data_IF_193164826815
#
_entry.id   IF_193164826815
#
_cell.length_a   1.000
_cell.length_b   1.000
_cell.length_c   1.000
_cell.angle_alpha   90.00
_cell.angle_beta   90.00
_cell.angle_gamma   90.00
#
_symmetry.space_group_name_H-M   'P 1'
#
loop_
_entity.id
_entity.type
_entity.pdbx_description
1 polymer ?
#
# COMPACT_ATOMS: atom_id res chain seq x y z
N UNK A 1 36.28 -22.71 54.35
CA UNK A 1 37.30 -23.68 54.52
C UNK A 1 37.26 -24.54 53.14
N UNK A 2 38.28 -23.80 52.04
CA UNK A 2 39.36 -24.24 51.74
C UNK A 2 39.89 -25.44 51.16
N UNK A 3 40.10 -25.80 49.36
CA UNK A 3 40.83 -24.89 49.00
C UNK A 3 41.30 -25.90 47.38
N UNK A 4 41.66 -24.90 46.50
CA UNK A 4 42.02 -25.15 44.84
C UNK A 4 43.65 -25.41 45.31
N UNK A 5 44.64 -25.58 44.21
CA UNK A 5 44.94 -26.28 42.97
C UNK A 5 46.13 -26.85 42.89
N UNK A 6 46.56 -27.20 42.17
CA UNK A 6 47.28 -26.42 40.67
C UNK A 6 47.54 -27.05 39.63
N UNK A 7 46.98 -26.63 38.09
CA UNK A 7 48.16 -26.34 37.08
C UNK A 7 48.73 -27.00 35.96
N UNK A 8 48.52 -26.36 34.88
CA UNK A 8 49.54 -26.86 33.90
C UNK A 8 50.69 -27.06 33.97
N UNK A 9 51.60 -27.19 32.48
CA UNK A 9 53.07 -26.58 32.46
C UNK A 9 52.86 -26.49 30.87
N UNK A 10 54.12 -25.58 30.47
CA UNK A 10 53.57 -24.99 29.32
C UNK A 10 54.63 -25.43 27.96
N UNK A 11 54.50 -25.40 26.72
CA UNK A 11 55.31 -24.68 25.32
C UNK A 11 56.59 -25.81 25.48
N UNK A 12 56.85 -26.35 23.68
CA UNK A 12 58.30 -26.32 23.47
C UNK A 12 57.88 -26.43 21.62
N UNK A 13 58.58 -25.84 20.85
CA UNK A 13 59.19 -26.40 19.53
C UNK A 13 59.67 -27.65 19.37
N UNK A 14 59.88 -27.96 18.04
CA UNK A 14 61.40 -28.60 17.34
C UNK A 14 60.56 -28.73 15.64
N UNK A 15 61.08 -27.83 14.39
CA UNK A 15 62.29 -28.29 13.84
C UNK A 15 62.06 -29.50 13.10
N UNK A 16 61.76 -29.18 12.04
CA UNK A 16 62.75 -29.46 11.09
C UNK A 16 62.09 -29.06 9.36
N UNK A 17 62.86 -28.24 9.09
CA UNK A 17 63.37 -27.85 7.62
C UNK A 17 63.34 -28.93 6.18
N UNK A 18 62.78 -28.95 5.39
CA UNK A 18 63.91 -29.12 3.86
C UNK A 18 62.85 -28.63 2.85
N UNK A 19 63.46 -27.75 1.90
CA UNK A 19 63.29 -27.19 0.99
C UNK A 19 63.29 -27.88 -0.29
N UNK A 20 62.98 -27.87 -1.84
CA UNK A 20 63.11 -28.13 -2.76
C UNK A 20 62.13 -27.61 -3.44
N UNK A 21 62.26 -26.28 -4.45
CA UNK A 21 62.01 -25.47 -6.06
C UNK A 21 63.55 -25.40 -6.35
N UNK A 22 63.29 -25.48 -8.12
CA UNK A 22 62.62 -24.59 -8.52
C UNK A 22 61.77 -24.50 -9.91
N UNK A 23 61.33 -24.06 -10.91
CA UNK A 23 61.13 -23.25 -12.25
C UNK A 23 60.06 -23.64 -13.04
N UNK A 24 59.73 -22.69 -12.78
CA UNK A 24 59.01 -21.73 -14.11
C UNK A 24 58.36 -22.65 -15.62
N UNK A 25 57.04 -21.95 -15.79
CA UNK A 25 56.35 -22.03 -17.32
C UNK A 25 55.52 -21.19 -17.08
N UNK A 26 55.37 -19.94 -17.90
CA UNK A 26 54.43 -18.66 -18.10
C UNK A 26 52.92 -19.48 -18.48
N UNK A 27 52.12 -18.74 -18.01
CA UNK A 27 50.87 -19.03 -19.06
C UNK A 27 49.68 -17.86 -18.71
N UNK A 28 49.69 -16.86 -18.95
CA UNK A 28 48.49 -15.28 -19.09
C UNK A 28 47.51 -15.68 -19.39
N UNK A 29 46.84 -15.39 -18.03
CA UNK A 29 44.97 -14.71 -18.42
C UNK A 29 44.74 -14.24 -17.60
N UNK A 30 43.77 -13.14 -17.79
CA UNK A 30 43.77 -12.15 -16.78
C UNK A 30 42.43 -11.77 -15.83
N UNK A 31 42.25 -11.00 -14.43
CA UNK A 31 41.42 -11.14 -13.41
C UNK A 31 39.90 -10.36 -14.16
N UNK A 32 38.57 -10.85 -14.04
CA UNK A 32 37.47 -10.05 -13.86
C UNK A 32 38.05 -9.26 -12.76
N UNK A 33 38.24 -7.80 -12.62
CA UNK A 33 37.62 -6.95 -11.99
C UNK A 33 36.16 -6.53 -12.00
N UNK A 34 35.59 -6.36 -11.02
CA UNK A 34 34.67 -6.19 -10.52
C UNK A 34 34.29 -4.91 -10.96
N UNK A 35 33.95 -4.22 -11.69
CA UNK A 35 33.49 -2.47 -12.16
C UNK A 35 31.84 -2.33 -11.55
N UNK A 36 31.74 -2.19 -10.63
CA UNK A 36 30.23 -2.11 -10.13
C UNK A 36 30.39 -0.58 -9.36
N UNK A 37 30.77 0.54 -9.77
CA UNK A 37 30.62 1.93 -9.20
C UNK A 37 30.65 3.08 -10.03
N UNK A 38 30.79 3.18 -11.44
CA UNK A 38 31.14 4.46 -11.74
C UNK A 38 29.21 5.09 -12.68
N UNK A 39 28.48 4.05 -12.45
CA UNK A 39 26.73 4.71 -12.79
C UNK A 39 26.28 5.70 -11.27
N UNK A 40 26.54 5.41 -10.07
CA UNK A 40 25.98 6.31 -8.89
C UNK A 40 26.87 7.60 -9.03
N UNK A 41 27.97 7.91 -9.50
CA UNK A 41 28.26 9.23 -9.19
C UNK A 41 27.89 9.90 -10.42
N UNK A 42 27.24 9.72 -11.62
CA UNK A 42 26.90 10.56 -12.59
C UNK A 42 25.46 11.10 -12.73
N UNK A 43 24.90 10.16 -11.52
CA UNK A 43 23.09 10.78 -11.19
C UNK A 43 23.28 11.77 -9.97
N UNK A 44 24.44 11.48 -9.25
CA UNK A 44 24.87 12.65 -8.12
C UNK A 44 25.28 14.00 -8.53
N UNK A 45 25.98 13.82 -9.48
CA UNK A 45 26.92 15.38 -9.97
C UNK A 45 25.66 16.30 -11.00
N UNK A 46 24.32 15.38 -11.56
CA UNK A 46 23.53 16.17 -12.60
C UNK A 46 22.13 16.82 -11.71
N UNK A 47 22.02 16.09 -10.28
CA UNK A 47 21.47 16.80 -9.33
C UNK A 47 21.78 17.68 -8.38
N UNK A 48 23.05 17.53 -8.28
CA UNK A 48 23.93 18.95 -7.75
C UNK A 48 24.33 20.17 -8.49
N UNK A 49 24.15 19.90 -9.94
CA UNK A 49 24.18 21.14 -10.80
C UNK A 49 22.73 21.49 -10.94
N UNK A 50 21.64 20.89 -10.78
CA UNK A 50 19.98 21.57 -10.96
C UNK A 50 19.83 22.55 -9.64
N UNK A 51 19.89 21.70 -8.23
CA UNK A 51 20.06 22.54 -6.73
C UNK A 51 20.89 23.83 -7.29
N UNK A 52 21.83 23.94 -7.50
CA UNK A 52 22.67 25.18 -7.61
C UNK A 52 22.25 26.34 -8.51
N UNK A 53 21.71 25.60 -9.74
CA UNK A 53 20.76 26.59 -10.67
C UNK A 53 19.94 27.53 -10.12
N UNK A 54 19.12 26.93 -8.26
CA UNK A 54 18.14 27.95 -8.10
C UNK A 54 18.98 28.44 -6.98
N UNK A 55 20.29 28.46 -6.56
CA UNK A 55 20.72 29.68 -5.84
C UNK A 55 21.41 31.12 -6.36
N UNK A 56 21.11 30.90 -7.21
CA UNK A 56 21.81 32.13 -7.96
C UNK A 56 20.72 33.01 -8.90
N UNK A 57 20.03 33.78 -8.22
CA UNK A 57 19.46 34.96 -9.00
C UNK A 57 19.03 35.58 -7.65
N UNK A 58 19.26 36.75 -7.21
CA UNK A 58 19.03 37.99 -6.83
C UNK A 58 19.82 38.78 -6.16
N UNK A 59 19.88 39.82 -6.23
CA UNK A 59 20.80 40.88 -5.34
C UNK A 59 20.57 41.93 -4.68
N UNK A 60 20.70 41.98 -3.06
CA UNK A 60 20.80 42.99 -2.34
C UNK A 60 19.95 43.82 -2.05
N UNK A 61 19.57 44.81 -0.79
CA UNK A 61 20.32 44.66 0.42
C UNK A 61 19.39 44.28 1.49
N UNK A 62 19.48 44.45 3.14
CA UNK A 62 19.10 44.95 4.15
C UNK A 62 18.68 43.97 5.32
N UNK A 63 19.32 44.57 6.53
CA UNK A 63 19.43 43.52 7.59
C UNK A 63 17.78 43.48 8.47
N UNK A 64 17.68 42.28 9.10
CA UNK A 64 16.74 41.84 10.28
C UNK A 64 16.41 40.73 10.20
N UNK A 65 17.24 40.27 11.65
CA UNK A 65 17.23 38.77 12.04
C UNK A 65 15.50 38.32 12.28
N UNK A 66 15.22 37.40 11.86
CA UNK A 66 13.85 36.23 12.04
C UNK A 66 14.74 34.98 12.18
N UNK A 67 14.55 34.07 13.35
CA UNK A 67 14.12 33.08 13.89
C UNK A 67 13.48 32.38 12.39
N UNK A 68 14.02 31.03 12.26
CA UNK A 68 14.21 30.40 11.23
C UNK A 68 13.79 28.69 11.21
N UNK A 69 12.39 28.55 12.01
CA UNK A 69 12.52 27.27 12.30
C UNK A 69 12.70 26.31 10.61
N UNK A 70 12.55 25.14 11.25
CA UNK A 70 13.73 24.01 10.09
C UNK A 70 12.01 23.76 9.09
N UNK A 71 12.32 24.01 8.42
CA UNK A 71 11.07 23.48 7.17
C UNK A 71 10.87 21.89 6.69
N UNK A 72 9.53 21.49 7.76
CA UNK A 72 8.97 20.16 7.13
C UNK A 72 9.16 19.27 5.58
N UNK A 73 9.08 20.61 4.76
CA UNK A 73 9.08 20.25 3.13
C UNK A 73 10.55 19.22 2.83
N UNK A 74 11.49 19.43 3.34
CA UNK A 74 12.25 18.93 2.98
C UNK A 74 12.43 17.32 2.62
N UNK A 75 11.72 16.86 3.81
CA UNK A 75 11.75 14.53 3.79
C UNK A 75 10.54 14.40 2.85
N UNK A 76 9.03 15.45 2.69
CA UNK A 76 8.40 14.74 1.73
C UNK A 76 8.97 14.91 0.06
N UNK A 77 9.84 15.80 0.30
CA UNK A 77 10.58 16.14 -1.77
C UNK A 77 11.09 14.84 -1.35
N UNK A 78 11.92 14.48 -0.75
CA UNK A 78 13.02 13.73 -0.69
C UNK A 78 12.58 11.95 -1.00
N UNK A 79 11.65 12.24 -0.20
CA UNK A 79 11.00 10.82 -0.51
C UNK A 79 10.04 10.76 -1.82
N UNK A 80 9.32 11.68 -2.22
CA UNK A 80 9.08 11.69 -3.72
C UNK A 80 9.79 11.15 -4.48
N UNK A 81 11.40 11.36 -4.26
CA UNK A 81 12.14 11.42 -5.73
C UNK A 81 12.44 10.10 -5.68
N UNK A 82 12.34 8.87 -4.50
CA UNK A 82 12.65 7.87 -4.29
C UNK A 82 11.43 7.15 -5.54
N UNK A 83 10.31 7.36 -5.41
CA UNK A 83 9.52 6.94 -5.81
C UNK A 83 8.98 6.96 -7.46
N UNK A 84 10.19 7.17 -7.95
CA UNK A 84 10.05 7.44 -10.26
C UNK A 84 11.52 6.80 -10.53
N UNK A 85 11.26 5.29 -9.88
CA UNK A 85 11.87 4.26 -11.01
C UNK A 85 11.76 4.03 -11.84
N UNK A 86 12.27 4.37 -13.34
CA UNK A 86 11.37 4.11 -14.65
C UNK A 86 11.23 2.56 -14.89
N UNK A 87 10.34 1.76 -15.66
CA UNK A 87 10.14 0.61 -16.09
C UNK A 87 10.87 0.56 -17.24
N UNK A 88 11.69 -0.78 -17.72
CA UNK A 88 12.10 -1.23 -18.43
C UNK A 88 11.30 -1.47 -19.87
N UNK A 89 11.19 -0.83 -20.99
CA UNK A 89 10.02 -1.12 -22.09
C UNK A 89 10.25 -1.89 -22.56
N UNK A 90 8.87 -2.69 -23.43
CA UNK A 90 8.95 -3.86 -24.26
C UNK A 90 8.05 -3.48 -25.31
N UNK A 91 7.47 -3.95 -26.49
CA UNK A 91 6.67 -3.55 -27.86
C UNK A 91 5.53 -3.93 -27.91
N UNK A 92 4.53 -2.76 -28.29
CA UNK A 92 3.41 -3.52 -28.61
C UNK A 92 3.13 -4.60 -30.31
N UNK A 93 2.50 -5.39 -30.11
CA UNK A 93 1.73 -5.93 -31.28
C UNK A 93 0.46 -6.11 -31.35
N UNK A 94 -0.55 -5.16 -32.26
CA UNK A 94 -1.86 -5.17 -32.09
C UNK A 94 -2.15 -5.98 -33.18
N UNK A 95 -3.76 -5.94 -32.47
CA UNK A 95 -4.79 -6.86 -33.65
C UNK A 95 -6.10 -5.79 -33.57
N UNK A 96 -6.56 -5.39 -34.48
CA UNK A 96 -7.72 -4.60 -34.20
C UNK A 96 -9.04 -5.60 -35.27
N UNK A 97 -10.21 -5.78 -34.33
CA UNK A 97 -11.67 -6.22 -35.14
C UNK A 97 -12.56 -4.93 -34.54
N UNK A 98 -13.49 -4.68 -35.67
CA UNK A 98 -14.66 -4.43 -35.45
C UNK A 98 -16.15 -4.52 -35.32
N UNK A 99 -17.27 -4.17 -34.35
CA UNK A 99 -18.48 -4.37 -35.40
C UNK A 99 -19.25 -3.47 -33.93
N UNK A 100 -20.69 -3.24 -34.20
CA UNK A 100 -21.06 -2.01 -33.99
C UNK A 100 -22.04 -1.39 -33.44
N UNK A 101 -22.26 -0.24 -33.40
CA UNK A 101 -23.71 0.62 -32.21
C UNK A 101 -24.79 0.13 -32.76
N UNK A 102 -25.28 0.25 -31.23
CA UNK A 102 -27.15 0.50 -31.22
C UNK A 102 -27.28 1.13 -30.04
N UNK A 103 -28.80 2.30 -30.36
CA UNK A 103 -29.26 3.52 -29.85
C UNK A 103 -29.81 3.70 -28.98
N UNK A 104 -29.06 4.44 -27.81
CA UNK A 104 -30.03 5.84 -26.53
C UNK A 104 -31.66 4.74 -26.97
N UNK A 105 -32.22 5.13 -25.11
CA UNK A 105 -33.32 5.30 -24.92
C UNK A 105 -33.19 6.21 -23.62
N UNK A 106 -33.13 7.17 -23.15
CA UNK A 106 -33.39 8.28 -22.26
C UNK A 106 -34.46 7.86 -21.20
N UNK A 107 -33.48 7.71 -19.97
CA UNK A 107 -34.90 7.51 -18.75
C UNK A 107 -34.43 8.69 -17.68
N UNK A 108 -35.50 9.63 -16.99
CA UNK A 108 -34.58 11.11 -16.27
C UNK A 108 -34.11 10.63 -15.02
N UNK A 109 -33.25 12.03 -14.46
CA UNK A 109 -32.39 12.13 -13.90
C UNK A 109 -32.88 11.67 -12.21
N UNK A 110 -32.08 11.15 -11.13
CA UNK A 110 -32.52 10.79 -9.76
C UNK A 110 -31.36 11.51 -9.16
N UNK A 111 -31.33 12.93 -8.69
CA UNK A 111 -30.80 13.79 -7.82
C UNK A 111 -29.85 12.97 -6.85
N UNK A 112 -28.74 12.44 -6.86
CA UNK A 112 -27.58 11.32 -6.47
C UNK A 112 -26.63 12.19 -4.87
N UNK A 113 -27.74 12.27 -3.88
CA UNK A 113 -27.22 13.02 -2.56
C UNK A 113 -26.93 11.47 -2.06
N UNK A 114 -25.79 11.61 -1.34
CA UNK A 114 -25.59 9.91 -0.36
C UNK A 114 -26.93 9.69 0.36
N UNK A 115 -27.20 8.85 -0.27
CA UNK A 115 -28.68 8.04 0.49
C UNK A 115 -27.82 7.31 2.01
N UNK A 116 -27.85 8.22 3.21
CA UNK A 116 -27.54 7.55 4.53
C UNK A 116 -28.42 7.00 4.69
N UNK A 117 -27.93 5.83 4.57
CA UNK A 117 -29.16 4.58 4.60
C UNK A 117 -29.77 5.01 6.14
N UNK A 118 -31.22 5.44 6.48
CA UNK A 118 -31.83 5.54 7.01
C UNK A 118 -32.40 4.16 7.66
N UNK A 119 -31.55 3.26 8.19
CA UNK A 119 -31.90 2.56 9.40
C UNK A 119 -31.83 3.57 10.57
N UNK A 120 -32.80 3.91 10.60
CA UNK A 120 -32.63 4.59 12.03
C UNK A 120 -33.11 3.78 13.22
N UNK A 121 -32.67 2.69 13.37
CA UNK A 121 -32.51 1.60 14.62
C UNK A 121 -31.28 0.84 14.94
N UNK A 122 -29.85 1.24 14.75
CA UNK A 122 -29.20 1.04 14.78
C UNK A 122 -27.95 2.22 15.17
N UNK A 123 -28.04 3.46 15.00
CA UNK A 123 -27.18 4.57 14.94
C UNK A 123 -27.22 4.61 16.50
N UNK A 124 -28.64 4.73 17.52
CA UNK A 124 -28.92 4.66 19.11
C UNK A 124 -27.94 3.87 19.52
N UNK A 125 -27.41 2.87 19.61
CA UNK A 125 -26.83 1.72 19.97
C UNK A 125 -25.57 1.98 20.65
N UNK A 126 -24.32 3.34 20.20
CA UNK A 126 -23.96 3.06 20.71
C UNK A 126 -23.35 4.05 22.06
N UNK A 127 -24.16 4.30 22.55
CA UNK A 127 -23.69 5.18 23.99
C UNK A 127 -24.80 4.07 25.42
N UNK A 128 -24.67 2.50 25.10
CA UNK A 128 -25.61 2.07 26.45
C UNK A 128 -23.60 1.23 26.63
N UNK A 129 -23.92 0.11 28.12
CA UNK A 129 -22.79 -0.61 28.81
C UNK A 129 -22.96 -1.80 27.97
N UNK A 130 -22.29 -2.25 26.74
CA UNK A 130 -22.42 -3.75 26.50
C UNK A 130 -21.65 -4.33 27.17
N UNK A 131 -22.56 -5.33 28.22
CA UNK A 131 -21.81 -6.55 29.34
C UNK A 131 -21.33 -6.95 28.18
N UNK A 132 -20.18 -6.99 27.62
CA UNK A 132 -19.83 -8.31 26.39
C UNK A 132 -17.82 -8.45 27.30
N UNK A 133 -18.24 -9.87 26.77
CA UNK A 133 -17.02 -10.79 27.32
C UNK A 133 -15.69 -10.71 26.22
N UNK A 134 -14.61 -10.87 26.88
CA UNK A 134 -13.44 -10.97 26.55
C UNK A 134 -13.14 -9.81 24.88
N UNK A 135 -12.17 -9.04 24.66
CA UNK A 135 -12.48 -7.99 23.23
C UNK A 135 -11.75 -9.59 22.53
N UNK A 136 -10.69 -10.21 23.26
CA UNK A 136 -10.34 -11.13 21.97
C UNK A 136 -10.43 -12.87 22.38
N UNK A 137 -10.46 -13.24 21.76
CA UNK A 137 -10.79 -15.19 21.76
C UNK A 137 -9.37 -15.76 20.79
N UNK A 138 -9.59 -17.46 21.93
CA UNK A 138 -8.38 -18.25 20.93
C UNK A 138 -7.44 -17.41 21.11
N UNK A 139 -7.05 -16.42 21.93
CA UNK A 139 -5.59 -15.75 22.34
C UNK A 139 -5.05 -14.81 21.19
N UNK A 140 -5.88 -14.57 19.97
CA UNK A 140 -5.31 -14.12 19.29
C UNK A 140 -6.06 -13.51 18.55
N UNK A 141 -7.59 -13.91 18.33
CA UNK A 141 -8.59 -13.67 17.52
C UNK A 141 -10.04 -12.25 17.79
N UNK A 142 -9.44 -11.15 17.37
CA UNK A 142 -10.79 -9.96 18.07
C UNK A 142 -11.84 -11.22 18.47
N UNK A 143 -12.93 -10.89 19.26
CA UNK A 143 -13.70 -11.48 19.19
C UNK A 143 -15.12 -11.23 18.52
N UNK A 144 -15.81 -12.70 18.28
CA UNK A 144 -17.24 -12.62 17.37
C UNK A 144 -18.20 -11.33 17.39
N UNK A 145 -18.48 -10.77 18.42
CA UNK A 145 -19.17 -9.73 18.82
C UNK A 145 -18.87 -8.54 18.09
N UNK A 146 -17.56 -8.15 18.47
CA UNK A 146 -16.99 -6.78 17.87
C UNK A 146 -16.86 -7.07 16.38
N UNK A 147 -16.85 -8.61 16.19
CA UNK A 147 -16.53 -8.41 14.47
C UNK A 147 -18.09 -8.50 13.88
N UNK A 148 -19.04 -8.48 14.63
CA UNK A 148 -20.41 -8.24 14.11
C UNK A 148 -20.74 -6.56 14.49
N UNK A 149 -20.33 -6.12 14.97
CA UNK A 149 -20.25 -4.27 15.59
C UNK A 149 -19.30 -3.56 14.31
N UNK A 150 -18.40 -4.44 14.05
CA UNK A 150 -17.50 -4.17 12.73
C UNK A 150 -18.44 -3.49 11.31
N UNK A 151 -18.21 -2.43 11.02
CA UNK A 151 -19.11 -1.20 9.96
C UNK A 151 -18.30 -2.19 8.56
N UNK A 152 -18.95 -2.81 7.62
CA UNK A 152 -18.99 -3.48 6.14
C UNK A 152 -18.76 -2.74 5.49
N UNK A 153 -17.91 -1.33 5.47
CA UNK A 153 -17.45 -0.68 4.34
C UNK A 153 -18.03 -0.49 2.92
N UNK A 154 -17.70 -0.81 2.20
CA UNK A 154 -18.12 -1.00 1.14
C UNK A 154 -18.00 -2.34 0.67
N UNK A 155 -19.37 -2.67 0.41
CA UNK A 155 -20.14 -4.38 0.49
C UNK A 155 -19.98 -4.25 -0.75
N UNK A 156 -19.97 -5.84 -1.05
CA UNK A 156 -20.05 -6.63 -2.55
C UNK A 156 -20.95 -6.15 -3.48
N UNK A 157 -22.10 -5.70 -2.98
CA UNK A 157 -23.71 -5.25 -3.28
C UNK A 157 -23.19 -4.12 -3.59
N UNK A 158 -22.70 -2.93 -3.17
CA UNK A 158 -22.55 -1.38 -3.41
C UNK A 158 -21.73 -1.07 -4.08
N UNK A 159 -20.53 -1.57 -4.36
CA UNK A 159 -19.24 -1.83 -4.78
C UNK A 159 -19.43 -2.44 -6.31
N UNK A 160 -20.09 -3.85 -6.68
CA UNK A 160 -21.14 -3.60 -7.86
C UNK A 160 -22.15 -2.87 -8.37
N UNK A 161 -22.98 -2.41 -7.95
CA UNK A 161 -23.32 -1.61 -7.98
C UNK A 161 -22.84 0.17 -8.55
N UNK A 162 -22.02 0.34 -7.76
CA UNK A 162 -21.65 1.81 -8.11
C UNK A 162 -20.29 1.33 -9.73
N UNK A 163 -19.89 0.41 -9.75
CA UNK A 163 -18.66 -0.12 -10.47
C UNK A 163 -19.81 -0.13 -12.13
N UNK A 164 -20.95 -0.48 -11.99
CA UNK A 164 -21.82 -0.83 -13.56
C UNK A 164 -22.13 0.59 -13.28
N UNK A 165 -22.89 1.43 -12.39
CA UNK A 165 -22.67 2.85 -12.82
C UNK A 165 -21.54 3.45 -13.52
N UNK A 166 -20.70 3.60 -12.84
CA UNK A 166 -19.38 4.32 -13.21
C UNK A 166 -18.80 4.05 -14.45
N UNK A 167 -18.85 2.59 -14.87
CA UNK A 167 -18.87 2.36 -16.33
C UNK A 167 -19.33 2.90 -17.51
N UNK A 168 -20.67 3.37 -17.23
CA UNK A 168 -21.94 3.83 -17.84
C UNK A 168 -22.15 5.44 -18.34
N UNK A 169 -21.33 5.98 -16.90
CA UNK A 169 -21.86 7.09 -17.25
C UNK A 169 -20.61 8.08 -17.83
N UNK A 170 -20.48 9.21 -18.39
CA UNK A 170 -19.89 9.72 -19.19
C UNK A 170 -19.65 11.05 -17.73
N UNK A 171 -18.08 11.40 -18.17
CA UNK A 171 -17.10 12.10 -17.30
C UNK A 171 -17.71 13.58 -18.01
N UNK A 172 -18.31 14.42 -17.32
CA UNK A 172 -18.28 15.77 -17.37
C UNK A 172 -17.43 16.79 -17.34
N UNK A 173 -16.89 16.66 -16.33
CA UNK A 173 -15.49 17.74 -16.02
C UNK A 173 -14.27 16.46 -15.20
N UNK A 174 -12.78 17.45 -15.32
CA UNK A 174 -11.85 16.68 -15.01
C UNK A 174 -11.00 17.82 -14.12
N UNK A 175 -10.67 17.83 -13.05
CA UNK A 175 -10.31 18.74 -12.30
C UNK A 175 -8.90 18.04 -10.92
N UNK A 176 -8.16 19.30 -10.50
CA UNK A 176 -7.14 18.90 -9.53
C UNK A 176 -7.91 18.16 -8.40
N UNK A 177 -7.43 17.32 -7.28
CA UNK A 177 -8.23 16.66 -6.34
C UNK A 177 -7.87 15.44 -6.13
N UNK A 178 -6.52 14.54 -7.00
CA UNK A 178 -6.86 13.26 -6.47
C UNK A 178 -5.17 13.21 -6.09
N UNK A 179 -4.57 13.78 -5.10
CA UNK A 179 -3.22 13.66 -5.21
C UNK A 179 -2.26 14.67 -6.21
N UNK A 180 -1.81 13.73 -7.27
CA UNK A 180 -0.21 14.31 -7.67
C UNK A 180 -1.49 15.27 -9.24
N UNK A 181 -0.93 16.04 -9.26
CA UNK A 181 -1.38 16.62 -10.76
C UNK A 181 -1.66 15.76 -11.75
N UNK A 182 -0.79 14.67 -12.40
CA UNK A 182 -1.59 13.88 -13.16
C UNK A 182 -2.88 13.01 -12.62
N UNK A 183 -3.36 13.13 -11.62
CA UNK A 183 -4.50 12.34 -11.07
C UNK A 183 -5.24 13.53 -11.01
N UNK A 184 -6.83 13.03 -11.53
CA UNK A 184 -7.92 14.03 -11.81
C UNK A 184 -9.00 13.42 -10.84
N UNK A 185 -9.78 14.95 -10.57
CA UNK A 185 -11.09 14.65 -10.00
C UNK A 185 -11.97 14.25 -11.00
N UNK A 186 -12.54 13.23 -11.30
CA UNK A 186 -13.58 13.28 -12.68
C UNK A 186 -14.69 14.03 -11.57
N UNK A 187 -15.86 14.40 -12.38
CA UNK A 187 -17.07 14.80 -11.94
C UNK A 187 -17.99 13.70 -12.71
N UNK A 188 -18.88 13.15 -12.87
CA UNK A 188 -19.67 12.27 -13.73
C UNK A 188 -20.98 12.76 -13.98
N UNK A 189 -21.56 12.21 -15.00
CA UNK A 189 -22.79 13.45 -15.56
C UNK A 189 -24.33 13.29 -14.56
N UNK A 190 -24.35 12.36 -13.55
CA UNK A 190 -25.39 12.20 -12.80
C UNK A 190 -24.89 12.99 -11.19
N UNK A 191 -23.57 14.05 -11.63
CA UNK A 191 -23.34 14.50 -10.52
C UNK A 191 -22.18 13.84 -9.73
N UNK A 192 -22.48 11.96 -9.58
CA UNK A 192 -21.10 11.36 -8.67
C UNK A 192 -19.89 11.55 -8.83
N UNK A 193 -18.79 11.73 -7.97
CA UNK A 193 -17.01 11.55 -8.59
C UNK A 193 -16.38 10.58 -8.31
N UNK A 194 -15.50 10.61 -9.04
CA UNK A 194 -14.59 9.42 -8.76
C UNK A 194 -13.10 10.07 -8.82
N UNK A 195 -11.32 9.97 -8.73
CA UNK A 195 -10.19 9.49 -8.57
C UNK A 195 -10.14 9.10 -9.81
N UNK A 196 -9.15 9.58 -11.34
CA UNK A 196 -9.22 9.15 -11.47
C UNK A 196 -7.11 9.56 -11.20
N UNK A 197 -7.02 7.67 -11.49
CA UNK A 197 -5.47 7.63 -11.65
C UNK A 197 -4.57 7.12 -12.98
N UNK A 198 -3.79 8.10 -13.69
CA UNK A 198 -3.54 8.21 -14.58
C UNK A 198 -2.04 7.36 -14.36
N UNK A 199 -1.61 7.12 -13.30
CA UNK A 199 -0.35 7.08 -12.67
C UNK A 199 0.80 7.42 -13.54
N UNK A 200 2.15 7.01 -12.59
CA UNK A 200 3.39 7.61 -13.55
C UNK A 200 3.49 6.69 -14.68
N UNK A 201 3.22 5.32 -14.71
CA UNK A 201 3.40 4.00 -15.27
C UNK A 201 1.94 3.33 -15.47
N UNK A 202 1.91 2.65 -16.12
CA UNK A 202 0.63 1.70 -15.94
C UNK A 202 0.97 0.28 -15.11
N UNK A 203 2.05 0.08 -14.63
CA UNK A 203 2.69 -0.55 -13.45
C UNK A 203 1.50 -0.08 -12.01
N UNK A 204 1.78 1.41 -11.88
CA UNK A 204 1.02 1.94 -10.82
C UNK A 204 -0.94 1.54 -10.96
N UNK A 205 -0.97 1.36 -12.32
CA UNK A 205 -2.60 1.65 -12.16
C UNK A 205 -2.64 -0.25 -11.60
N UNK A 206 -2.40 -0.81 -12.31
CA UNK A 206 -2.04 -2.36 -12.08
C UNK A 206 -1.74 -2.80 -10.62
N UNK A 207 -1.11 -2.11 -9.85
CA UNK A 207 -0.93 -2.50 -8.16
C UNK A 207 -2.36 -1.84 -8.02
N UNK A 208 -2.79 -0.68 -7.76
CA UNK A 208 -3.92 -0.13 -7.68
C UNK A 208 -5.11 -0.97 -7.50
N UNK A 209 -5.08 -1.36 -8.83
CA UNK A 209 -6.48 -2.08 -9.65
C UNK A 209 -6.28 -3.55 -8.89
N UNK A 210 -4.91 -4.41 -8.92
CA UNK A 210 -4.90 -5.61 -8.25
C UNK A 210 -4.68 -6.02 -6.85
N UNK A 211 -4.80 -4.55 -6.03
CA UNK A 211 -4.79 -4.35 -4.93
C UNK A 211 -6.28 -4.41 -4.18
N UNK A 212 -6.91 -3.63 -4.80
CA UNK A 212 -8.55 -3.48 -4.69
C UNK A 212 -9.33 -5.43 -4.58
N UNK A 213 -8.59 -5.53 -5.43
CA UNK A 213 -8.90 -7.13 -5.72
C UNK A 213 -8.42 -8.26 -4.39
N UNK A 214 -7.10 -7.99 -4.41
CA UNK A 214 -6.72 -8.54 -3.19
C UNK A 214 -7.66 -8.65 -2.06
N UNK A 215 -7.61 -7.08 -1.80
CA UNK A 215 -8.44 -6.90 -0.21
C UNK A 215 -9.78 -7.67 -0.14
N UNK A 216 -10.65 -7.72 -1.92
CA UNK A 216 -11.69 -8.50 -1.70
C UNK A 216 -11.69 -9.95 -1.49
N UNK A 217 -10.75 -10.55 -1.87
CA UNK A 217 -10.33 -12.07 -1.72
C UNK A 217 -9.91 -12.08 0.01
N UNK A 218 -9.44 -11.14 0.26
CA UNK A 218 -9.39 -10.96 1.93
C UNK A 218 -10.31 -11.06 2.78
N UNK A 219 -10.97 -10.45 2.26
CA UNK A 219 -12.94 -9.95 2.73
C UNK A 219 -12.50 -8.13 4.04
N UNK A 220 -11.89 -7.97 3.15
CA UNK A 220 -11.07 -6.17 3.49
C UNK A 220 -11.97 -5.58 2.75
N UNK A 221 -13.23 -4.91 3.24
CA UNK A 221 -13.64 -3.82 2.69
C UNK A 221 -13.77 -2.59 3.11
N UNK A 222 -12.38 -2.04 3.61
CA UNK A 222 -12.30 -0.53 3.54
C UNK A 222 -11.60 -0.26 2.33
N UNK A 223 -11.67 -0.46 0.91
CA UNK A 223 -11.25 0.02 0.11
C UNK A 223 -12.31 0.96 -1.07
N UNK A 224 -12.29 2.28 -1.34
CA UNK A 224 -13.13 2.17 -2.66
C UNK A 224 -13.49 1.22 -3.66
N UNK A 225 -14.77 1.25 -3.93
CA UNK A 225 -15.04 0.44 -5.78
C UNK A 225 -14.20 1.69 -6.76
N UNK A 226 -13.69 0.07 -7.68
CA UNK A 226 -12.84 0.76 -8.54
C UNK A 226 -13.10 -0.02 -9.83
N UNK A 227 -13.12 0.52 -10.91
CA UNK A 227 -12.77 0.48 -12.31
C UNK A 227 -11.94 0.75 -12.89
N UNK A 228 -11.82 0.19 -14.10
CA UNK A 228 -10.36 0.37 -15.14
C UNK A 228 -11.66 0.90 -16.47
N UNK A 229 -11.08 2.16 -16.87
CA UNK A 229 -11.14 2.70 -18.25
C UNK A 229 -10.47 3.33 -19.15
N UNK A 230 -10.59 3.08 -20.19
CA UNK A 230 -9.69 3.52 -21.45
C UNK A 230 -10.19 4.63 -21.96
N UNK A 231 -8.89 5.47 -22.44
CA UNK A 231 -8.93 6.62 -23.02
C UNK A 231 -9.13 6.41 -24.67
N UNK A 232 -10.03 6.08 -25.36
CA UNK A 232 -10.92 6.29 -26.41
C UNK A 232 -11.22 7.51 -27.56
N UNK A 233 -10.64 7.64 -28.29
CA UNK A 233 -10.94 8.54 -29.12
C UNK A 233 -12.21 8.26 -29.68
N UNK A 234 -13.11 7.26 -29.74
CA UNK A 234 -14.24 6.50 -30.03
C UNK A 234 -14.94 6.39 -28.63
N UNK A 235 -14.44 7.00 -27.64
CA UNK A 235 -15.28 6.45 -26.55
C UNK A 235 -16.44 7.78 -25.60
N UNK A 236 -17.21 7.51 -25.94
CA UNK A 236 -18.40 8.79 -25.63
C UNK A 236 -18.05 8.93 -23.49
N UNK A 237 -17.43 8.31 -22.74
CA UNK A 237 -17.10 8.60 -21.54
C UNK A 237 -16.91 9.68 -21.60
N UNK A 238 -15.51 9.66 -22.30
CA UNK A 238 -14.30 10.62 -22.22
C UNK A 238 -14.34 12.25 -23.12
N UNK A 239 -15.80 12.18 -23.70
CA UNK A 239 -15.91 12.91 -25.13
C UNK A 239 -15.58 14.75 -24.36
N UNK A 240 -17.07 14.86 -23.61
CA UNK A 240 -16.68 15.95 -22.71
C UNK A 240 -15.28 16.84 -22.14
N UNK A 241 -14.45 15.85 -21.94
CA UNK A 241 -12.90 16.49 -21.20
C UNK A 241 -11.81 15.89 -22.42
N UNK A 242 -12.12 15.84 -23.25
CA UNK A 242 -10.84 15.83 -24.37
C UNK A 242 -9.92 17.17 -24.42
N UNK A 243 -10.25 17.75 -24.57
CA UNK A 243 -9.21 19.17 -24.25
C UNK A 243 -8.64 19.03 -23.49
N UNK A 244 -9.32 18.62 -22.14
CA UNK A 244 -8.76 18.49 -20.64
C UNK A 244 -7.83 17.21 -20.35
N UNK A 245 -7.77 16.02 -20.72
CA UNK A 245 -6.93 14.86 -20.96
C UNK A 245 -5.38 15.30 -21.96
N UNK A 246 -6.00 15.60 -23.03
CA UNK A 246 -4.98 16.04 -23.77
C UNK A 246 -4.17 17.56 -23.06
N UNK A 247 -4.46 18.57 -22.28
CA UNK A 247 -3.90 19.34 -21.63
C UNK A 247 -3.27 19.02 -20.80
N UNK A 248 -3.33 17.29 -19.91
CA UNK A 248 -2.64 16.55 -19.05
C UNK A 248 -1.45 15.84 -19.64
N UNK A 249 -1.81 15.72 -21.51
CA UNK A 249 -0.30 14.98 -21.92
C UNK A 249 -1.10 13.66 -21.73
N UNK A 250 -2.02 13.32 -21.22
CA UNK A 250 -2.71 11.74 -21.09
C UNK A 250 -2.40 11.31 -22.51
N UNK A 251 -1.82 9.80 -22.96
CA UNK A 251 -1.58 9.08 -23.36
C UNK A 251 -2.79 8.52 -24.20
N UNK A 252 -2.98 8.73 -25.55
CA UNK A 252 -4.27 8.10 -25.91
C UNK A 252 -3.98 6.64 -25.97
N UNK A 253 -5.49 5.90 -25.82
CA UNK A 253 -5.85 4.35 -25.34
C UNK A 253 -5.08 4.17 -24.51
N UNK A 254 -4.36 5.07 -23.11
CA UNK A 254 -3.96 4.38 -21.66
C UNK A 254 -5.54 4.26 -21.11
N UNK A 255 -5.18 3.48 -20.32
CA UNK A 255 -6.04 2.34 -19.14
C UNK A 255 -5.59 3.29 -17.99
N UNK A 256 -7.02 3.77 -17.15
CA UNK A 256 -6.84 4.57 -15.92
C UNK A 256 -7.51 4.13 -14.86
N UNK A 257 -7.35 3.79 -13.72
CA UNK A 257 -8.62 3.42 -12.65
C UNK A 257 -9.29 4.75 -12.67
N UNK A 258 -10.22 4.12 -12.10
CA UNK A 258 -11.23 5.38 -11.07
C UNK A 258 -11.88 4.49 -10.27
N UNK A 259 -11.63 5.02 -8.77
CA UNK A 259 -12.13 4.98 -7.72
C UNK A 259 -13.16 5.99 -7.20
N UNK A 260 -13.77 5.15 -6.21
CA UNK A 260 -15.27 6.50 -5.98
C UNK A 260 -14.41 7.30 -4.72
N UNK A 261 -15.05 8.76 -5.04
CA UNK A 261 -14.51 9.56 -4.39
C UNK A 261 -15.40 9.76 -3.33
N UNK A 262 -14.74 9.54 -1.88
CA UNK A 262 -15.73 9.99 -0.69
C UNK A 262 -15.23 10.97 0.03
N UNK A 263 -16.64 11.58 0.39
CA UNK A 263 -16.30 13.01 0.82
C UNK A 263 -16.33 13.02 2.59
N UNK A 264 -15.90 13.90 3.10
CA UNK A 264 -15.78 14.44 4.71
C UNK A 264 -14.68 13.30 5.07
N UNK A 265 -14.06 12.91 4.73
CA UNK A 265 -12.79 12.27 5.03
C UNK A 265 -11.16 13.42 6.14
N UNK A 266 -11.56 12.72 7.32
CA UNK A 266 -10.22 12.92 7.78
C UNK A 266 -9.08 12.11 7.84
N UNK A 267 -7.84 12.67 7.74
CA UNK A 267 -6.46 12.11 8.24
C UNK A 267 -6.55 11.07 9.49
N UNK A 268 -6.11 10.12 9.08
CA UNK A 268 -6.20 8.47 10.01
C UNK A 268 -4.52 8.81 10.78
N UNK A 269 -4.54 8.72 12.13
CA UNK A 269 -3.11 9.08 13.11
C UNK A 269 -2.66 7.71 13.29
N UNK A 270 -1.61 6.97 13.65
CA UNK A 270 -1.09 5.91 14.22
C UNK A 270 -1.73 5.44 15.66
N UNK A 271 -2.45 4.86 15.87
CA UNK A 271 -2.87 4.49 17.38
C UNK A 271 -1.49 4.15 18.49
N UNK A 272 -1.90 4.30 19.81
CA UNK A 272 -1.01 4.46 20.24
C UNK A 272 -0.07 3.21 20.60
N UNK A 273 -1.02 1.88 19.96
CA UNK A 273 -0.09 0.48 20.31
C UNK A 273 0.62 0.10 19.54
N UNK A 274 0.49 0.90 18.39
CA UNK A 274 1.77 0.83 17.15
C UNK A 274 2.46 1.92 17.06
N UNK A 275 3.15 2.29 17.71
CA UNK A 275 3.55 3.59 17.74
C UNK A 275 5.14 2.73 18.20
N UNK A 276 6.41 3.25 18.03
CA UNK A 276 7.33 3.07 18.17
C UNK A 276 7.80 2.81 19.94
N UNK A 277 7.22 3.24 20.38
CA UNK A 277 7.67 3.55 21.96
C UNK A 277 6.77 2.18 22.89
N UNK A 278 5.76 1.72 21.90
CA UNK A 278 4.82 1.05 22.05
C UNK A 278 5.50 -0.58 22.26
N UNK A 279 4.81 -1.64 22.59
CA UNK A 279 5.31 -3.11 22.77
C UNK A 279 4.68 -3.85 21.39
N UNK A 280 3.28 -3.23 20.85
CA UNK A 280 2.67 -3.12 19.94
C UNK A 280 1.17 -3.90 20.64
N UNK A 281 0.31 -3.96 19.25
CA UNK A 281 -0.93 -4.81 19.34
C UNK A 281 -1.02 -5.87 19.66
N UNK A 282 -1.07 -6.00 21.37
CA UNK A 282 -0.96 -7.81 21.39
C UNK A 282 -2.61 -8.01 22.61
N UNK A 283 -2.20 -9.42 22.68
CA UNK A 283 -3.94 -9.82 23.79
C UNK A 283 -3.40 -9.80 24.76
N UNK A 284 -2.88 -8.74 25.23
CA UNK A 284 -2.36 -8.57 26.48
C UNK A 284 -3.57 -7.79 27.50
N UNK A 285 -4.57 -8.97 28.25
CA UNK A 285 -6.37 -8.17 28.16
C UNK A 285 -6.23 -7.28 28.82
N UNK A 286 -5.40 -6.82 30.04
CA UNK A 286 -5.31 -5.22 30.73
C UNK A 286 -5.59 -4.12 29.80
N UNK A 287 -4.82 -4.28 28.71
CA UNK A 287 -4.75 -2.91 27.71
C UNK A 287 -5.97 -2.71 26.88
N UNK A 288 -6.76 -4.15 26.59
CA UNK A 288 -7.69 -4.01 25.54
C UNK A 288 -9.43 -3.68 26.42
N UNK A 289 -8.94 -4.34 27.44
CA UNK A 289 -10.09 -4.35 28.48
C UNK A 289 -10.29 -2.63 28.96
N UNK A 290 -9.54 -2.12 28.83
CA UNK A 290 -9.74 -0.31 29.20
C UNK A 290 -10.11 0.58 28.00
N UNK A 291 -10.46 0.02 26.52
CA UNK A 291 -10.24 0.60 25.65
C UNK A 291 -12.04 0.55 25.05
N UNK A 292 -12.71 1.63 25.14
CA UNK A 292 -13.81 1.43 24.32
C UNK A 292 -14.05 0.49 22.72
N UNK A 293 -15.12 0.72 22.75
CA UNK A 293 -15.92 -0.45 21.48
C UNK A 293 -15.17 0.09 20.07
N UNK A 294 -14.91 1.90 20.40
CA UNK A 294 -14.77 2.95 19.00
C UNK A 294 -13.28 2.16 19.10
N UNK A 295 -12.37 2.47 20.43
CA UNK A 295 -10.87 2.38 19.74
C UNK A 295 -10.86 0.84 19.57
N UNK A 296 -11.59 -0.25 19.92
CA UNK A 296 -11.71 -1.21 19.52
C UNK A 296 -11.41 -2.06 18.00
N UNK A 297 -12.94 -1.12 17.41
CA UNK A 297 -13.23 -1.13 16.17
C UNK A 297 -11.81 -0.73 15.94
N UNK A 298 -11.16 0.85 16.23
CA UNK A 298 -10.35 1.34 15.10
C UNK A 298 -9.32 0.23 14.73
N UNK A 299 -8.63 -0.45 16.06
CA UNK A 299 -7.79 -1.19 16.07
C UNK A 299 -7.83 -2.31 15.30
N UNK A 300 -8.88 -3.25 15.47
CA UNK A 300 -8.77 -3.87 14.23
C UNK A 300 -9.20 -3.41 12.61
N UNK A 301 -9.40 -2.30 12.28
CA UNK A 301 -9.58 -1.74 11.17
C UNK A 301 -7.64 -1.86 10.44
N UNK A 302 -6.59 -1.31 11.85
CA UNK A 302 -5.65 -1.11 12.00
C UNK A 302 -4.83 -2.56 11.55
N UNK A 303 -5.34 -3.75 12.32
CA UNK A 303 -4.52 -5.10 11.93
C UNK A 303 -4.91 -5.59 10.96
N UNK A 304 -5.94 -5.58 10.28
CA UNK A 304 -6.01 -5.75 9.16
C UNK A 304 -5.02 -4.63 7.52
N UNK A 305 -5.10 -3.49 7.93
CA UNK A 305 -4.40 -2.71 7.06
C UNK A 305 -2.94 -3.11 7.34
N UNK A 306 -1.94 -3.50 8.11
CA UNK A 306 -1.03 -4.08 8.75
C UNK A 306 -0.82 -5.08 7.97
N UNK A 307 -1.72 -6.13 8.10
CA UNK A 307 -1.40 -7.22 7.32
C UNK A 307 -1.77 -7.41 5.67
N UNK A 308 -2.36 -6.25 5.61
CA UNK A 308 -2.76 -5.71 3.74
C UNK A 308 -1.51 -5.67 3.51
N UNK A 309 -1.27 -4.44 4.19
CA UNK A 309 0.02 -3.33 3.88
C UNK A 309 1.44 -4.66 3.55
N UNK A 310 1.53 -5.37 4.39
CA UNK A 310 2.48 -6.53 4.42
C UNK A 310 2.28 -7.48 3.61
N UNK A 311 1.10 -7.80 3.15
CA UNK A 311 0.59 -8.94 1.49
C UNK A 311 1.25 -8.10 0.57
N UNK A 312 0.86 -6.86 -0.28
CA UNK A 312 0.65 -5.92 -0.69
C UNK A 312 2.44 -4.89 -1.10
N UNK A 313 3.10 -5.02 0.31
CA UNK A 313 3.72 -4.19 0.17
C UNK A 313 3.90 -2.71 -0.22
N UNK A 314 2.78 -2.66 0.26
CA UNK A 314 2.30 -1.05 0.18
C UNK A 314 2.91 -0.13 1.28
N UNK A 315 3.88 0.83 1.15
CA UNK A 315 4.90 1.24 1.43
C UNK A 315 4.76 2.94 1.76
N UNK A 316 3.73 3.43 1.10
CA UNK A 316 3.30 5.03 0.87
C UNK A 316 2.59 5.00 1.96
N UNK A 317 2.26 4.50 3.11
CA UNK A 317 1.58 4.22 4.50
C UNK A 317 1.79 4.65 5.85
N UNK A 318 1.65 3.61 6.51
CA UNK A 318 2.57 3.38 8.06
C UNK A 318 4.19 3.45 7.73
N UNK A 319 4.80 2.24 7.00
CA UNK A 319 6.27 1.80 6.39
C UNK A 319 6.87 3.31 6.21
N UNK A 320 6.64 4.20 5.75
CA UNK A 320 7.02 5.23 4.68
C UNK A 320 7.11 6.16 6.27
N UNK A 321 5.98 6.37 6.72
CA UNK A 321 6.13 7.19 8.48
C UNK A 321 7.22 6.11 9.00
N UNK A 322 7.38 5.15 9.50
CA UNK A 322 8.62 4.04 10.32
C UNK A 322 9.74 4.64 9.37
N UNK A 323 9.83 4.85 8.28
CA UNK A 323 10.97 5.10 7.59
C UNK A 323 11.86 6.50 8.05
N UNK A 324 10.45 7.60 7.88
CA UNK A 324 10.78 8.48 8.22
C UNK A 324 10.93 8.97 9.81
N UNK A 325 11.03 7.89 10.74
CA UNK A 325 11.15 8.39 12.22
C UNK A 325 12.99 8.98 12.41
N UNK A 326 13.80 8.42 11.49
CA UNK A 326 15.15 8.87 11.64
C UNK A 326 15.17 10.35 11.31
N UNK A 327 14.41 11.09 10.76
CA UNK A 327 14.57 12.27 10.67
C UNK A 327 13.46 13.00 11.65
N UNK A 328 11.96 12.58 11.66
CA UNK A 328 11.03 13.23 12.66
C UNK A 328 10.92 12.21 13.80
N UNK A 329 11.29 12.18 14.57
CA UNK A 329 10.55 11.65 15.66
C UNK A 329 8.92 11.16 16.10
N UNK A 330 8.51 12.42 15.72
CA UNK A 330 6.80 12.37 15.95
C UNK A 330 5.99 11.96 14.62
N UNK A 331 6.83 11.75 14.01
CA UNK A 331 6.06 11.10 12.31
C UNK A 331 5.26 10.25 12.74
N UNK A 332 4.95 9.61 13.49
CA UNK A 332 4.08 8.51 14.34
C UNK A 332 2.58 8.87 14.66
N UNK A 333 2.78 10.32 15.32
CA UNK A 333 1.87 11.12 15.78
C UNK A 333 0.86 12.01 15.12
N UNK A 334 1.34 12.24 13.58
CA UNK A 334 0.53 12.84 12.57
C UNK A 334 -0.41 11.91 11.46
N UNK A 335 -0.77 12.14 10.83
CA UNK A 335 -1.40 11.59 9.91
C UNK A 335 -0.54 10.46 8.95
N UNK A 336 -1.51 9.50 8.40
CA UNK A 336 -0.79 8.55 7.77
C UNK A 336 -1.10 9.15 6.33
N UNK A 337 -0.15 8.76 5.41
CA UNK A 337 -0.24 8.66 4.39
C UNK A 337 -1.02 7.78 3.81
N UNK A 338 -2.20 8.51 2.79
CA UNK A 338 -2.91 7.52 2.13
C UNK A 338 -4.52 6.80 2.58
N UNK A 339 -4.11 7.02 4.21
CA UNK A 339 -5.26 6.67 4.95
C UNK A 339 -6.14 7.92 6.08
N UNK A 340 -7.33 7.42 5.10
CA UNK A 340 -8.10 8.71 5.53
C UNK A 340 -9.38 7.81 6.71
N UNK A 341 -9.94 8.05 7.61
CA UNK A 341 -11.11 8.08 8.18
C UNK A 341 -12.57 8.86 7.93
N UNK A 342 -13.70 8.03 7.94
CA UNK A 342 -15.18 8.74 7.75
C UNK A 342 -15.35 9.32 9.20
N UNK A 343 -16.24 9.98 9.34
CA UNK A 343 -16.92 10.44 10.19
C UNK A 343 -17.32 9.54 11.23
N UNK A 344 -17.89 8.59 11.37
CA UNK A 344 -18.28 7.00 11.63
C UNK A 344 -16.56 6.31 12.49
N UNK A 345 -15.39 6.93 11.54
CA UNK A 345 -14.56 6.27 12.53
C UNK A 345 -14.28 5.36 11.60
N UNK A 346 -14.32 4.79 10.00
CA UNK A 346 -14.06 3.76 9.17
C UNK A 346 -12.86 3.98 8.80
N UNK A 347 -11.57 3.16 8.70
CA UNK A 347 -10.71 3.87 7.93
C UNK A 347 -10.51 3.37 6.71
N UNK A 348 -10.35 4.21 5.39
CA UNK A 348 -10.71 4.42 4.23
C UNK A 348 -9.17 4.08 3.95
N UNK A 349 -8.63 3.53 2.80
CA UNK A 349 -7.28 2.62 2.33
C UNK A 349 -7.38 3.15 0.59
N UNK A 350 -7.09 4.36 0.59
CA UNK A 350 -6.96 5.28 -0.87
C UNK A 350 -5.42 4.99 -1.49
N UNK A 351 -5.25 5.53 -2.52
CA UNK A 351 -4.03 5.46 -2.99
C UNK A 351 -3.10 4.02 -2.46
N UNK A 352 -3.82 2.98 -3.43
CA UNK A 352 -2.80 1.66 -3.38
C UNK A 352 -1.52 1.26 -4.46
N UNK A 353 -1.11 2.32 -5.37
CA UNK A 353 -0.67 2.53 -6.58
C UNK A 353 1.25 2.14 -5.99
N UNK A 354 1.59 2.27 -4.91
CA UNK A 354 2.35 2.11 -3.87
C UNK A 354 2.30 0.12 -3.55
N UNK A 355 1.41 -0.59 -3.85
CA UNK A 355 1.28 -1.39 -3.74
C UNK A 355 1.58 -2.87 -4.64
N UNK A 356 1.83 -3.81 -4.57
CA UNK A 356 2.10 -4.91 -5.57
C UNK A 356 2.80 -4.93 -6.74
N UNK A 357 2.37 -4.59 -7.82
CA UNK A 357 3.67 -4.48 -8.74
C UNK A 357 4.29 -3.56 -8.62
N UNK A 358 4.51 -2.35 -7.71
CA UNK A 358 5.19 -1.48 -7.60
C UNK A 358 6.44 -1.70 -6.19
N UNK A 359 5.77 -1.89 -5.28
CA UNK A 359 6.06 -2.53 -4.14
C UNK A 359 6.73 -3.59 -4.33
N UNK A 360 6.79 -4.69 -4.90
CA UNK A 360 7.49 -5.63 -5.10
C UNK A 360 8.54 -5.56 -5.46
N UNK A 361 8.73 -4.68 -6.48
CA UNK A 361 10.04 -3.83 -7.35
C UNK A 361 10.93 -3.39 -6.45
N UNK A 362 10.11 -2.76 -5.35
CA UNK A 362 11.46 -2.17 -4.38
C UNK A 362 11.21 -2.89 -3.28
N UNK A 363 11.14 -4.11 -3.08
CA UNK A 363 10.68 -4.36 -1.93
C UNK A 363 11.69 -4.72 -1.25
N UNK A 364 12.92 -4.69 -1.52
CA UNK A 364 14.45 -5.23 -0.78
C UNK A 364 14.49 -3.66 -0.09
N UNK A 365 14.58 -2.43 -0.51
CA UNK A 365 14.49 -1.45 0.37
C UNK A 365 13.61 -1.24 1.40
N UNK A 366 12.33 -1.69 1.54
CA UNK A 366 11.33 -1.87 2.40
C UNK A 366 10.95 -2.82 3.30
N UNK A 367 11.38 -3.74 3.12
CA UNK A 367 10.90 -5.36 3.51
C UNK A 367 11.35 -5.34 5.13
N UNK A 368 11.98 -4.91 5.53
CA UNK A 368 12.76 -4.60 6.93
C UNK A 368 11.72 -3.76 7.64
N UNK A 369 10.98 -2.96 7.34
CA UNK A 369 9.89 -2.02 7.72
C UNK A 369 8.41 -2.84 7.62
N UNK A 370 8.18 -3.05 6.57
CA UNK A 370 6.83 -4.05 6.57
C UNK A 370 7.02 -5.47 7.61
N UNK A 371 7.96 -5.64 8.04
CA UNK A 371 8.63 -7.35 8.85
C UNK A 371 8.47 -6.31 10.11
N UNK A 372 9.15 -5.03 10.42
CA UNK A 372 8.98 -4.50 11.67
C UNK A 372 7.10 -4.23 12.63
N UNK A 373 6.70 -3.70 10.83
CA UNK A 373 5.43 -3.11 11.56
C UNK A 373 4.27 -4.47 11.26
N UNK A 374 4.85 -5.80 10.87
CA UNK A 374 3.66 -7.03 10.97
C UNK A 374 4.20 -7.45 12.32
N UNK A 375 5.55 -7.48 12.85
CA UNK A 375 5.67 -8.09 13.93
C UNK A 375 5.33 -7.35 15.56
N UNK A 376 4.64 -5.64 15.03
CA UNK A 376 3.82 -5.19 16.09
C UNK A 376 2.42 -5.57 16.10
N UNK A 377 2.29 -6.78 15.53
CA UNK A 377 0.72 -7.04 15.60
C UNK A 377 0.62 -8.61 15.78
N UNK A 378 -0.20 -8.82 16.80
CA UNK A 378 -0.94 -10.24 17.16
C UNK A 378 -2.08 -10.54 17.95
N UNK A 379 -3.10 -9.64 17.29
CA UNK A 379 -4.56 -9.76 17.17
C UNK A 379 -5.26 -9.54 15.82
N UNK A 380 -6.10 -10.12 15.59
CA UNK A 380 -6.47 -10.28 14.07
C UNK A 380 -7.90 -10.53 14.01
N UNK A 381 -8.56 -10.26 12.67
CA UNK A 381 -9.82 -10.17 12.50
C UNK A 381 -9.64 -12.26 12.02
N UNK A 382 -10.75 -12.67 12.56
CA UNK A 382 -11.06 -13.91 12.51
C UNK A 382 -11.01 -14.39 11.14
N UNK A 383 -12.36 -13.48 10.54
CA UNK A 383 -12.40 -13.72 8.99
C UNK A 383 -11.67 -13.76 8.06
N UNK A 384 -10.83 -12.21 8.46
CA UNK A 384 -9.25 -12.43 7.25
C UNK A 384 -8.20 -13.14 7.57
N UNK A 385 -7.77 -13.84 9.10
CA UNK A 385 -6.78 -14.74 8.91
C UNK A 385 -7.41 -16.16 8.53
N UNK A 386 -8.71 -16.55 8.80
CA UNK A 386 -8.97 -17.78 7.74
C UNK A 386 -8.80 -17.79 6.42
N UNK A 387 -9.19 -16.44 5.89
CA UNK A 387 -8.71 -16.59 3.89
C UNK A 387 -7.13 -16.21 3.87
N UNK A 388 -6.72 -15.90 4.98
CA UNK A 388 -5.42 -16.47 4.63
C UNK A 388 -4.97 -17.33 4.98
N UNK A 389 -5.34 -17.89 5.59
CA UNK A 389 -5.32 -19.60 5.81
C UNK A 389 -5.39 -20.57 4.61
N UNK A 390 -6.65 -20.18 4.04
CA UNK A 390 -6.99 -20.88 3.02
C UNK A 390 -6.13 -20.64 1.98
N UNK A 391 -5.84 -19.59 1.46
CA UNK A 391 -4.32 -19.00 0.34
C UNK A 391 -3.34 -19.66 0.83
N UNK A 392 -3.17 -19.74 2.38
CA UNK A 392 -1.91 -20.53 2.42
C UNK A 392 -1.95 -21.93 1.71
N UNK A 393 -2.89 -22.57 2.21
CA UNK A 393 -3.01 -23.96 2.55
C UNK A 393 -3.10 -24.49 0.83
N UNK A 394 -3.90 -23.55 -0.23
CA UNK A 394 -4.24 -24.11 -1.56
C UNK A 394 -3.35 -23.32 -2.24
N UNK A 395 -2.24 -22.85 -2.10
CA UNK A 395 -1.09 -22.29 -2.70
C UNK A 395 -1.34 -21.79 -4.05
N UNK A 396 -2.46 -20.98 -4.21
CA UNK A 396 -3.31 -20.77 -5.29
C UNK A 396 -3.70 -19.54 -5.54
N UNK A 397 -2.55 -18.57 -4.60
CA UNK A 397 -2.80 -17.01 -4.50
C UNK A 397 -2.78 -16.53 -5.64
N UNK A 398 -2.22 -16.36 -7.12
CA UNK A 398 -2.22 -16.41 -8.04
C UNK A 398 -3.45 -16.35 -9.16
N UNK A 399 -3.89 -17.70 -8.95
CA UNK A 399 -4.96 -18.52 -9.65
C UNK A 399 -6.44 -17.90 -9.29
N UNK A 400 -6.56 -17.38 -8.48
CA UNK A 400 -7.69 -17.03 -7.75
C UNK A 400 -7.77 -15.31 -7.89
N UNK A 401 -6.37 -14.56 -7.78
CA UNK A 401 -6.76 -13.03 -7.65
C UNK A 401 -6.67 -13.25 -9.67
N UNK A 402 -6.20 -13.92 -10.43
CA UNK A 402 -6.52 -13.72 -11.76
C UNK A 402 -8.20 -13.81 -12.22
N UNK A 403 -8.53 -14.70 -11.97
CA UNK A 403 -9.80 -15.47 -11.85
C UNK A 403 -10.97 -14.29 -11.73
N UNK A 404 -10.76 -13.73 -10.11
CA UNK A 404 -11.53 -12.59 -9.88
C UNK A 404 -11.09 -11.57 -10.74
N UNK A 405 -10.16 -11.39 -10.67
CA UNK A 405 -9.51 -9.85 -11.32
C UNK A 405 -10.35 -9.92 -12.99
N UNK A 406 -10.30 -11.15 -13.45
CA UNK A 406 -11.02 -11.13 -14.91
C UNK A 406 -11.85 -10.94 -15.47
N UNK A 407 -12.85 -11.92 -14.35
CA UNK A 407 -14.44 -11.91 -13.81
C UNK A 407 -15.12 -10.31 -13.95
N UNK A 408 -14.00 -9.70 -13.19
CA UNK A 408 -14.20 -8.07 -12.87
C UNK A 408 -14.15 -6.82 -13.29
N UNK A 409 -12.76 -6.97 -14.52
CA UNK A 409 -12.31 -5.85 -15.23
C UNK A 409 -12.37 -6.58 -16.51
N UNK A 410 -13.19 -6.42 -17.31
CA UNK A 410 -13.10 -5.84 -19.02
C UNK A 410 -11.47 -5.33 -19.66
N UNK A 411 -11.13 -4.61 -19.05
CA UNK A 411 -9.92 -4.09 -19.28
C UNK A 411 -8.76 -4.91 -18.96
N UNK A 412 -8.79 -5.88 -18.23
CA UNK A 412 -7.78 -6.93 -17.80
C UNK A 412 -6.90 -7.35 -18.79
N UNK A 413 -7.55 -7.73 -19.95
CA UNK A 413 -6.08 -7.95 -20.96
C UNK A 413 -4.84 -6.69 -20.80
N UNK A 414 -5.88 -5.83 -21.52
CA UNK A 414 -5.02 -4.26 -21.88
C UNK A 414 -3.93 -4.10 -20.53
N UNK A 415 -4.60 -3.92 -19.41
CA UNK A 415 -3.60 -3.64 -18.55
C UNK A 415 -2.61 -4.67 -17.87
N UNK A 416 -3.14 -5.80 -18.47
CA UNK A 416 -2.20 -6.93 -17.87
C UNK A 416 -2.36 -7.30 -16.54
N UNK A 417 -1.66 -8.57 -16.18
CA UNK A 417 -1.48 -9.36 -14.72
C UNK A 417 -0.03 -9.19 -13.95
N UNK A 418 -0.06 -9.27 -12.80
CA UNK A 418 1.40 -10.07 -12.13
C UNK A 418 1.99 -10.72 -13.03
N UNK A 419 3.72 -10.48 -13.26
CA UNK A 419 4.44 -11.41 -13.64
C UNK A 419 4.75 -12.64 -12.51
N UNK A 420 5.12 -14.07 -13.16
CA UNK A 420 5.32 -14.88 -12.07
C UNK A 420 6.67 -14.69 -10.93
N UNK A 421 7.34 -13.82 -11.44
CA UNK A 421 7.67 -13.17 -10.13
C UNK A 421 7.05 -12.76 -8.86
N UNK A 422 6.15 -11.51 -9.26
CA UNK A 422 5.39 -11.17 -8.34
C UNK A 422 4.30 -12.19 -7.42
N UNK A 423 4.06 -12.55 -9.08
CA UNK A 423 3.03 -13.95 -8.24
C UNK A 423 3.68 -14.59 -6.95
N UNK A 424 4.93 -15.62 -7.29
CA UNK A 424 5.58 -15.94 -6.38
C UNK A 424 5.89 -15.41 -4.91
N UNK A 425 6.38 -13.70 -5.42
CA UNK A 425 6.21 -12.79 -4.18
C UNK A 425 5.20 -12.99 -3.23
N UNK A 426 4.05 -12.51 -4.32
CA UNK A 426 2.54 -12.41 -2.88
C UNK A 426 2.35 -14.02 -2.18
N UNK A 427 2.56 -15.04 -2.96
CA UNK A 427 2.42 -16.02 -2.10
C UNK A 427 3.63 -16.51 -1.11
N UNK A 428 4.63 -16.19 -1.13
CA UNK A 428 5.61 -16.36 -0.15
C UNK A 428 5.29 -15.56 0.99
N UNK A 429 4.76 -14.06 0.54
CA UNK A 429 4.23 -13.26 1.60
C UNK A 429 2.89 -13.82 2.66
N UNK A 430 1.95 -14.39 1.89
CA UNK A 430 0.88 -15.52 2.39
C UNK A 430 1.38 -16.58 3.26
N UNK A 431 2.24 -17.09 2.52
CA UNK A 431 3.13 -18.24 3.44
C UNK A 431 3.81 -17.61 4.82
N UNK A 432 4.02 -16.65 4.58
CA UNK A 432 4.91 -15.64 5.98
C UNK A 432 4.20 -15.15 6.97
N UNK A 433 2.94 -14.48 6.35
CA UNK A 433 2.14 -14.18 7.23
C UNK A 433 1.14 -15.08 8.27
N UNK A 434 1.12 -16.50 7.30
CA UNK A 434 0.08 -17.55 7.75
C UNK A 434 1.19 -17.96 9.10
N UNK A 435 2.37 -17.95 9.00
CA UNK A 435 3.30 -18.51 9.96
C UNK A 435 3.31 -17.49 11.13
N UNK A 436 3.46 -16.37 11.01
CA UNK A 436 3.49 -14.85 12.27
C UNK A 436 1.87 -15.02 12.52
N UNK A 437 1.24 -15.97 11.93
CA UNK A 437 0.01 -15.26 12.95
C UNK A 437 0.14 -16.71 13.42
N UNK A 438 0.50 -18.17 13.21
CA UNK A 438 0.40 -19.39 14.41
C UNK A 438 1.79 -18.89 15.08
N UNK A 439 2.28 -18.09 14.64
CA UNK A 439 3.88 -17.68 15.92
C UNK A 439 2.73 -16.79 16.75
N UNK A 440 2.27 -15.96 16.68
CA UNK A 440 1.23 -15.45 17.82
C UNK A 440 0.12 -16.40 18.47
N UNK A 441 -0.42 -17.09 17.83
CA UNK A 441 -0.88 -18.38 18.86
C UNK A 441 -0.44 -19.16 19.08
N UNK A 442 0.83 -19.75 19.17
CA UNK A 442 1.79 -20.36 19.96
C UNK A 442 2.50 -19.65 21.10
N UNK A 443 2.04 -18.05 20.95
CA UNK A 443 3.00 -17.33 22.17
C UNK A 443 1.87 -16.91 22.75
N UNK A 444 0.93 -16.57 22.48
CA UNK A 444 -0.36 -16.28 23.43
C UNK A 444 -1.67 -17.42 23.80
N UNK A 445 -1.46 -18.57 22.79
CA UNK A 445 -2.55 -19.77 23.66
C UNK A 445 -2.62 -20.03 25.30
N UNK A 446 -1.32 -19.81 25.84
CA UNK A 446 -1.36 -20.43 27.05
C UNK A 446 -1.83 -18.75 28.23
N UNK A 447 -2.25 -17.18 27.49
CA UNK A 447 -2.57 -16.83 28.52
C UNK A 447 -4.44 -16.71 28.18
#
# INVERSE_FOLDING_TARGET
MSSTPPRRPASSCDLKQTACEPRDAAAQTPPLQLNCGLNVFYVWSALENRLERHKRRFPVPGGGSFHRGLPVDLSAKTFRALLAVPAAQRPHLGAKLEAPNRTDQTVPAGNGDFHVNGDNGRSARREGPVKLGSPVEGGIFWSEWLEDLFPAGFTQEYARAWRERARAYRVVKLEPGCGRISNQLATFADGSKACVRYGINADQVQGETLTYYLASLLGITNLPPLILSQLDADNEQWAAVRTRTAALQWSERAVVSLTEWVSNLTGAVTPAPLRQESSGLHPALGDLWNKTTAELLELMQWSDLIMFDYLTANFDRLVSNLFSLQWDPRVMERDTNNLLKTPRGDLVFIDNEAGLVHGFRVLNMWEKYHKTVLGSVCVFRRRTAQRVAELHRRRDSRNRLLELYRDSEPLSPELGFLSDEHAGVLQDRIDRLYKHILHCKSKYSQL
#
